data_IF_949956136255
#
_entry.id   IF_949956136255
#
_cell.length_a   1.000
_cell.length_b   1.000
_cell.length_c   1.000
_cell.angle_alpha   90.00
_cell.angle_beta   90.00
_cell.angle_gamma   90.00
#
_symmetry.space_group_name_H-M   'P 1'
#
loop_
_entity.id
_entity.type
_entity.pdbx_description
1 polymer ?
#
# COMPACT_ATOMS: atom_id res chain seq x y z
N UNK A 1 -36.82 -41.79 20.94
CA UNK A 1 -37.61 -40.87 21.64
C UNK A 1 -36.86 -39.88 22.12
N UNK A 2 -37.03 -38.36 22.10
CA UNK A 2 -36.42 -37.49 22.24
C UNK A 2 -37.13 -36.36 22.07
N UNK A 3 -38.01 -35.88 23.11
CA UNK A 3 -39.15 -34.61 23.01
C UNK A 3 -38.29 -33.19 22.36
N UNK A 4 -39.49 -32.50 21.53
CA UNK A 4 -39.11 -30.77 21.34
C UNK A 4 -39.36 -30.21 22.59
N UNK A 5 -38.61 -29.51 22.39
CA UNK A 5 -39.42 -27.90 23.68
C UNK A 5 -40.00 -26.93 22.85
N UNK A 6 -41.34 -26.82 23.12
CA UNK A 6 -42.37 -25.92 22.03
C UNK A 6 -41.89 -24.31 22.87
N UNK A 7 -42.35 -23.06 21.53
CA UNK A 7 -42.13 -22.16 21.77
C UNK A 7 -43.27 -21.36 22.60
N UNK A 8 -42.89 -19.87 23.48
CA UNK A 8 -44.01 -19.48 24.23
C UNK A 8 -44.65 -18.07 23.36
N UNK A 9 -45.97 -17.79 23.57
CA UNK A 9 -46.99 -16.91 22.77
C UNK A 9 -46.34 -15.49 22.54
N UNK A 10 -46.44 -14.72 21.98
CA UNK A 10 -46.56 -13.21 21.80
C UNK A 10 -47.88 -12.86 22.69
N UNK A 11 -47.24 -11.54 23.41
CA UNK A 11 -48.18 -10.65 23.58
C UNK A 11 -48.62 -9.71 22.98
N UNK A 12 -49.62 -9.19 23.14
CA UNK A 12 -50.89 -8.61 22.14
C UNK A 12 -51.03 -6.89 22.99
N UNK A 13 -51.75 -6.04 21.90
CA UNK A 13 -51.86 -4.95 21.33
C UNK A 13 -51.70 -3.87 22.43
N UNK A 14 -51.97 -2.43 21.89
CA UNK A 14 -51.71 -1.48 23.35
C UNK A 14 -52.69 -0.64 23.79
N UNK A 15 -53.17 -0.03 24.40
CA UNK A 15 -54.05 0.98 25.05
C UNK A 15 -54.66 2.06 24.50
N UNK A 16 -55.60 2.58 24.31
CA UNK A 16 -56.33 3.75 23.44
C UNK A 16 -56.08 4.66 24.40
N UNK A 17 -55.99 6.06 23.45
CA UNK A 17 -56.03 7.51 24.36
C UNK A 17 -57.38 7.56 25.03
N UNK A 18 -57.52 8.63 25.66
CA UNK A 18 -58.98 9.34 26.22
C UNK A 18 -58.68 10.85 25.98
N UNK A 19 -59.91 11.32 25.91
CA UNK A 19 -59.75 13.32 24.84
C UNK A 19 -59.51 14.45 25.31
N UNK A 20 -59.21 15.86 24.36
CA UNK A 20 -59.22 16.80 24.44
C UNK A 20 -59.75 17.38 26.38
N UNK A 21 -59.28 18.55 26.71
CA UNK A 21 -59.91 19.75 27.21
C UNK A 21 -59.01 20.92 26.81
N UNK A 22 -59.75 21.79 25.94
CA UNK A 22 -59.01 23.18 25.73
C UNK A 22 -59.32 24.19 27.09
N UNK A 23 -58.40 25.05 26.97
CA UNK A 23 -58.53 26.34 27.20
C UNK A 23 -57.34 27.08 27.90
N UNK A 24 -56.98 27.96 26.98
CA UNK A 24 -57.03 29.62 26.24
C UNK A 24 -55.89 30.39 27.51
N UNK A 25 -55.52 30.90 26.51
CA UNK A 25 -54.89 32.31 26.81
C UNK A 25 -53.51 32.70 27.36
N UNK A 26 -52.60 33.17 26.54
CA UNK A 26 -51.89 34.55 26.16
C UNK A 26 -50.49 34.52 26.81
N UNK A 27 -50.18 35.28 25.73
CA UNK A 27 -48.72 35.87 26.06
C UNK A 27 -47.90 35.54 24.85
N UNK A 28 -47.32 36.74 23.57
CA UNK A 28 -46.78 37.11 22.90
C UNK A 28 -45.39 37.01 23.06
N UNK A 29 -44.55 36.17 23.42
CA UNK A 29 -43.00 36.33 23.64
C UNK A 29 -42.18 35.80 22.35
N UNK A 30 -41.83 36.77 21.95
CA UNK A 30 -41.10 36.74 20.64
C UNK A 30 -39.53 36.00 20.93
N UNK A 31 -39.38 35.07 21.00
CA UNK A 31 -37.72 34.76 21.08
C UNK A 31 -37.16 34.49 19.60
N UNK A 32 -36.12 35.33 19.64
CA UNK A 32 -35.41 36.22 18.66
C UNK A 32 -34.37 34.70 18.81
N UNK A 33 -34.88 33.72 18.01
CA UNK A 33 -33.80 32.76 17.77
C UNK A 33 -32.41 33.14 16.80
N UNK A 34 -31.83 34.16 17.71
CA UNK A 34 -30.31 34.28 17.01
C UNK A 34 -29.65 32.96 17.22
N UNK A 35 -29.76 32.29 15.65
CA UNK A 35 -29.08 31.28 14.85
C UNK A 35 -27.66 32.00 14.47
N UNK A 36 -26.90 31.19 16.07
CA UNK A 36 -25.55 31.56 16.06
C UNK A 36 -24.97 30.67 14.71
N UNK A 37 -25.02 30.99 13.70
CA UNK A 37 -24.11 30.75 12.59
C UNK A 37 -22.63 30.64 12.96
N UNK A 38 -21.95 29.65 14.08
CA UNK A 38 -20.79 28.98 14.42
C UNK A 38 -20.23 29.55 12.56
N UNK A 39 -19.21 30.01 12.06
CA UNK A 39 -18.51 29.99 10.86
C UNK A 39 -17.96 28.70 11.29
N UNK A 40 -18.10 27.57 10.20
CA UNK A 40 -17.65 26.77 9.87
C UNK A 40 -15.94 27.13 9.45
N UNK A 41 -15.07 26.85 10.07
CA UNK A 41 -13.72 27.64 9.84
C UNK A 41 -13.15 26.60 8.74
N UNK A 42 -13.88 27.93 7.64
CA UNK A 42 -13.47 27.85 6.07
C UNK A 42 -12.26 27.67 5.78
N UNK A 43 -11.24 26.80 5.46
CA UNK A 43 -9.42 26.31 5.47
C UNK A 43 -9.77 27.69 4.40
N UNK A 44 -8.68 28.34 4.39
CA UNK A 44 -8.09 28.98 3.77
C UNK A 44 -7.54 28.27 2.58
N UNK A 45 -7.84 28.45 1.36
CA UNK A 45 -7.56 27.89 0.07
C UNK A 45 -6.16 27.86 0.55
N UNK A 46 -5.42 26.61 -0.45
CA UNK A 46 -4.02 26.63 -0.69
C UNK A 46 -3.79 27.50 -1.22
N UNK A 47 -4.38 28.23 -1.86
CA UNK A 47 -4.11 29.68 -2.82
C UNK A 47 -3.64 30.85 -2.55
N UNK A 48 -4.39 30.71 -0.98
CA UNK A 48 -3.93 32.38 -0.13
C UNK A 48 -2.85 31.80 1.21
N UNK A 49 -2.50 30.91 1.14
CA UNK A 49 -1.33 30.57 1.91
C UNK A 49 -0.15 31.08 1.57
N UNK A 50 1.10 31.44 2.64
CA UNK A 50 2.12 31.96 1.77
C UNK A 50 3.07 31.13 1.56
N UNK A 51 2.95 29.83 2.17
CA UNK A 51 3.99 28.99 2.19
C UNK A 51 3.53 27.74 0.91
N UNK A 52 2.29 27.65 0.57
CA UNK A 52 1.89 27.08 -0.75
C UNK A 52 2.70 28.24 -2.23
N UNK A 53 1.93 29.51 -2.06
CA UNK A 53 2.51 30.06 -3.02
C UNK A 53 4.14 30.13 -3.00
N UNK A 54 4.74 30.14 -1.95
CA UNK A 54 6.24 30.08 -1.91
C UNK A 54 6.72 28.34 -2.97
N UNK A 55 5.80 27.37 -2.69
CA UNK A 55 5.77 26.23 -3.30
C UNK A 55 5.92 26.16 -4.47
N UNK A 56 4.74 27.17 -4.93
CA UNK A 56 4.01 27.05 -6.50
C UNK A 56 5.39 27.81 -7.21
N UNK A 57 6.06 28.96 -7.01
CA UNK A 57 6.55 30.63 -7.28
C UNK A 57 8.21 29.14 -7.47
N UNK A 58 8.60 28.38 -6.20
CA UNK A 58 9.77 27.47 -6.41
C UNK A 58 9.87 26.16 -7.41
N UNK A 59 8.95 25.55 -7.27
CA UNK A 59 8.46 24.70 -8.71
C UNK A 59 8.33 24.94 -9.96
N UNK A 60 7.72 26.46 -10.50
CA UNK A 60 7.54 26.82 -11.42
C UNK A 60 9.20 27.42 -11.89
N UNK A 61 9.78 28.16 -11.02
CA UNK A 61 11.06 28.69 -11.24
C UNK A 61 12.15 27.64 -12.03
N UNK A 62 11.89 26.09 -11.14
CA UNK A 62 12.91 25.10 -10.93
C UNK A 62 12.40 24.30 -12.39
N UNK A 63 11.33 23.98 -12.84
CA UNK A 63 10.75 23.43 -13.93
C UNK A 63 9.96 24.03 -15.36
N UNK A 64 10.55 25.24 -15.07
CA UNK A 64 10.25 26.02 -16.56
C UNK A 64 8.54 25.92 -16.19
N UNK A 65 7.94 25.78 -15.15
CA UNK A 65 6.05 25.74 -15.45
C UNK A 65 5.68 26.97 -15.13
N UNK A 66 4.05 27.10 -15.55
CA UNK A 66 3.31 28.79 -14.85
C UNK A 66 3.02 28.71 -13.88
N UNK A 67 3.64 29.38 -13.23
CA UNK A 67 3.02 29.77 -11.66
C UNK A 67 1.61 29.58 -11.34
N UNK A 68 1.04 30.47 -12.20
CA UNK A 68 -0.36 30.11 -11.90
C UNK A 68 -1.06 29.07 -11.95
N UNK A 69 -0.88 28.02 -12.99
CA UNK A 69 -1.51 27.17 -13.71
C UNK A 69 -1.55 26.33 -11.95
N UNK A 70 0.11 26.48 -11.55
CA UNK A 70 -0.08 25.67 -9.80
C UNK A 70 -0.95 26.14 -8.92
N UNK A 71 -1.11 27.50 -8.86
CA UNK A 71 -1.82 28.10 -7.86
C UNK A 71 -3.42 27.61 -8.28
N UNK A 72 -3.23 28.28 -9.51
CA UNK A 72 -5.32 27.68 -9.94
C UNK A 72 -5.40 26.37 -9.68
N UNK A 73 -4.92 25.13 -9.94
CA UNK A 73 -4.29 23.79 -9.38
C UNK A 73 -4.69 23.89 -7.64
N UNK A 74 -3.64 24.66 -7.17
CA UNK A 74 -3.96 24.51 -5.52
C UNK A 74 -5.27 25.50 -5.00
N UNK A 75 -5.48 26.38 -6.00
CA UNK A 75 -6.88 26.63 -5.22
C UNK A 75 -8.08 25.96 -5.59
N UNK A 76 -7.84 24.62 -6.60
CA UNK A 76 -9.12 23.71 -6.33
C UNK A 76 -8.52 23.07 -5.65
N UNK A 77 -7.36 22.38 -5.06
CA UNK A 77 -7.22 21.36 -3.55
C UNK A 77 -8.01 21.83 -2.67
N UNK A 78 -8.61 20.49 -1.79
CA UNK A 78 -8.99 20.60 -0.80
C UNK A 78 -8.16 19.88 0.19
N UNK A 79 -8.45 20.58 1.34
CA UNK A 79 -7.82 19.99 2.55
C UNK A 79 -8.86 18.41 3.48
N UNK A 80 -8.46 17.45 3.52
CA UNK A 80 -8.58 16.50 3.73
C UNK A 80 -8.36 16.15 4.78
N UNK A 81 -9.46 16.28 6.11
CA UNK A 81 -8.80 15.95 7.53
C UNK A 81 -8.93 14.23 7.48
N UNK A 82 -9.73 13.15 6.99
CA UNK A 82 -9.63 12.06 6.88
C UNK A 82 -8.36 11.23 5.90
N UNK A 83 -7.50 12.27 5.58
CA UNK A 83 -5.96 11.97 4.88
C UNK A 83 -5.02 12.18 6.19
N UNK A 84 -5.52 12.94 6.68
CA UNK A 84 -4.25 13.11 8.21
C UNK A 84 -4.43 12.25 8.91
N UNK A 85 -5.70 11.77 9.54
CA UNK A 85 -6.52 10.67 10.50
C UNK A 85 -5.47 9.21 9.69
N UNK A 86 -5.75 9.03 8.61
CA UNK A 86 -5.29 7.70 8.24
C UNK A 86 -3.79 7.54 8.06
N UNK A 87 -3.19 8.57 7.97
CA UNK A 87 -1.41 8.75 7.60
C UNK A 87 -1.20 8.92 8.89
N UNK A 88 -1.75 9.35 9.98
CA UNK A 88 -1.09 9.22 11.51
C UNK A 88 -0.75 8.00 12.03
N UNK A 89 0.03 7.47 12.75
CA UNK A 89 0.34 6.58 13.22
C UNK A 89 -0.29 6.30 14.30
N UNK A 90 -1.29 4.96 15.16
CA UNK A 90 -2.05 5.00 16.12
C UNK A 90 -1.13 5.29 17.34
N UNK A 91 -1.70 6.11 18.07
CA UNK A 91 -1.15 6.76 19.54
C UNK A 91 -0.49 5.29 19.88
N UNK A 92 -1.17 4.23 20.24
CA UNK A 92 -0.25 2.93 20.75
C UNK A 92 0.10 1.95 19.87
N UNK A 93 1.40 1.69 19.91
CA UNK A 93 1.74 0.73 19.20
C UNK A 93 1.26 -0.60 19.65
N UNK A 94 0.80 -1.15 18.29
CA UNK A 94 0.43 -2.85 18.24
C UNK A 94 1.30 -4.00 18.57
N UNK A 95 1.16 -5.24 18.81
CA UNK A 95 2.23 -5.82 19.49
C UNK A 95 2.20 -6.39 18.21
N UNK A 96 3.22 -6.13 17.75
CA UNK A 96 4.00 -6.85 16.16
C UNK A 96 3.73 -7.98 16.32
N UNK A 97 2.75 -8.93 15.44
CA UNK A 97 2.75 -10.02 15.10
C UNK A 97 2.95 -10.54 14.02
N UNK A 98 3.72 -11.39 13.65
CA UNK A 98 3.94 -11.95 11.76
C UNK A 98 2.34 -13.07 11.82
N UNK A 99 2.04 -13.61 12.48
CA UNK A 99 0.97 -14.17 12.05
C UNK A 99 -0.43 -13.27 11.53
N UNK A 100 -0.61 -12.49 12.53
CA UNK A 100 -1.53 -11.61 12.14
C UNK A 100 -1.64 -10.46 10.66
N UNK A 101 0.02 -10.25 10.67
CA UNK A 101 0.45 -9.43 9.29
C UNK A 101 -0.04 -10.21 7.97
N UNK A 102 0.60 -11.36 8.41
CA UNK A 102 0.61 -12.33 7.31
C UNK A 102 -1.13 -12.94 6.60
N UNK A 103 -1.96 -12.83 7.55
CA UNK A 103 -3.45 -13.43 7.86
C UNK A 103 -3.78 -12.14 6.44
N UNK A 104 -3.22 -11.05 6.39
CA UNK A 104 -4.05 -9.97 5.73
C UNK A 104 -3.98 -9.92 4.41
N UNK A 105 -2.46 -10.87 3.71
CA UNK A 105 -2.07 -10.95 2.80
C UNK A 105 -2.09 -12.69 1.99
N UNK A 106 -2.05 -13.31 2.84
CA UNK A 106 -2.16 -14.82 2.20
C UNK A 106 -3.65 -15.37 2.16
N UNK A 107 -4.66 -14.31 1.85
CA UNK A 107 -5.86 -15.11 1.84
C UNK A 107 -6.25 -15.59 0.45
N UNK A 108 -7.45 -16.46 0.39
CA UNK A 108 -8.04 -16.83 -0.73
C UNK A 108 -8.29 -16.10 -1.81
N UNK A 109 -8.64 -14.99 -1.21
CA UNK A 109 -9.18 -13.78 -1.90
C UNK A 109 -7.75 -13.15 -2.96
N UNK A 110 -6.39 -13.66 -2.25
CA UNK A 110 -5.30 -12.80 -3.11
C UNK A 110 -4.46 -14.17 -3.99
N UNK A 111 -4.80 -15.33 -3.08
CA UNK A 111 -4.19 -16.92 -4.06
C UNK A 111 -5.11 -16.74 -4.83
N UNK A 112 -6.41 -17.05 -5.18
CA UNK A 112 -7.29 -17.12 -6.25
C UNK A 112 -7.15 -16.39 -6.86
N UNK A 113 -7.56 -15.02 -6.73
CA UNK A 113 -7.06 -13.75 -7.08
C UNK A 113 -6.03 -13.74 -8.37
N UNK A 114 -5.10 -13.96 -7.39
CA UNK A 114 -3.57 -13.96 -8.51
C UNK A 114 -3.74 -14.99 -9.54
N UNK A 115 -4.44 -16.13 -9.26
CA UNK A 115 -3.88 -17.02 -10.38
C UNK A 115 -4.72 -16.94 -11.22
N UNK A 116 -6.04 -16.19 -11.49
CA UNK A 116 -7.11 -15.53 -12.40
C UNK A 116 -6.08 -14.35 -13.39
N UNK A 117 -5.24 -13.36 -12.33
CA UNK A 117 -4.93 -12.49 -13.17
C UNK A 117 -3.92 -13.01 -13.56
N UNK A 118 -2.98 -14.02 -13.30
CA UNK A 118 -1.64 -14.38 -14.19
C UNK A 118 -2.26 -15.06 -15.40
N UNK A 119 -3.31 -15.59 -15.58
CA UNK A 119 -4.01 -16.49 -16.55
C UNK A 119 -4.09 -15.60 -17.71
N UNK A 120 -5.05 -14.35 -17.12
CA UNK A 120 -5.24 -13.26 -17.55
C UNK A 120 -4.35 -12.59 -18.78
N UNK A 121 -3.50 -12.30 -17.73
CA UNK A 121 -2.45 -11.79 -18.56
C UNK A 121 -0.79 -12.51 -18.65
N UNK A 122 -0.89 -13.73 -18.80
CA UNK A 122 0.05 -14.69 -18.93
C UNK A 122 1.34 -14.12 -19.74
N UNK A 123 0.65 -13.87 -21.20
CA UNK A 123 1.61 -13.19 -22.29
C UNK A 123 2.86 -11.71 -21.46
N UNK A 124 2.12 -11.41 -21.15
CA UNK A 124 2.42 -9.87 -20.83
C UNK A 124 3.18 -9.86 -19.19
N UNK A 125 3.16 -11.17 -18.38
CA UNK A 125 4.04 -11.55 -17.65
C UNK A 125 5.41 -12.51 -17.63
N UNK A 126 5.14 -13.09 -18.58
CA UNK A 126 6.01 -13.49 -19.25
C UNK A 126 6.69 -13.02 -20.07
N UNK A 127 6.52 -11.89 -20.62
CA UNK A 127 7.77 -11.04 -21.52
C UNK A 127 8.28 -9.96 -20.45
N UNK A 128 7.22 -9.99 -19.36
CA UNK A 128 7.67 -8.36 -18.22
C UNK A 128 9.30 -9.74 -17.20
N UNK A 129 9.49 -10.75 -17.36
CA UNK A 129 9.70 -12.13 -16.78
C UNK A 129 11.06 -12.23 -17.52
N UNK A 130 10.83 -12.31 -18.59
CA UNK A 130 11.94 -12.58 -20.34
C UNK A 130 12.91 -11.59 -20.13
N UNK A 131 12.37 -9.86 -20.09
CA UNK A 131 12.77 -8.57 -20.15
C UNK A 131 13.42 -7.95 -19.11
N UNK A 132 13.45 -8.38 -17.40
CA UNK A 132 13.74 -7.79 -16.81
C UNK A 132 14.78 -8.81 -15.65
N UNK A 133 14.22 -10.04 -15.95
CA UNK A 133 14.57 -11.39 -14.90
C UNK A 133 14.22 -11.65 -13.58
N UNK A 134 12.58 -10.32 -13.69
CA UNK A 134 11.90 -10.92 -12.58
C UNK A 134 11.05 -11.60 -12.63
N UNK A 135 10.72 -13.03 -11.65
CA UNK A 135 9.28 -13.66 -12.08
C UNK A 135 8.29 -13.42 -11.77
N UNK A 136 7.76 -13.91 -12.92
CA UNK A 136 5.72 -13.37 -12.82
C UNK A 136 5.07 -13.44 -11.38
N UNK A 137 5.40 -14.54 -10.88
CA UNK A 137 4.67 -15.14 -9.46
C UNK A 137 5.46 -13.32 -8.65
N UNK A 138 6.41 -13.23 -8.92
CA UNK A 138 6.89 -11.81 -7.76
C UNK A 138 6.29 -11.03 -8.25
N UNK A 139 6.21 -10.32 -9.57
CA UNK A 139 5.26 -9.59 -10.03
C UNK A 139 3.90 -9.21 -9.45
N UNK A 140 3.39 -10.89 -9.75
CA UNK A 140 2.04 -10.59 -9.43
C UNK A 140 1.10 -10.63 -7.82
N UNK A 141 2.23 -10.87 -7.15
CA UNK A 141 2.09 -11.06 -5.55
C UNK A 141 2.60 -9.48 -4.73
N UNK A 142 2.98 -8.86 -6.13
CA UNK A 142 3.39 -7.37 -5.34
C UNK A 142 2.13 -6.38 -5.51
N UNK A 143 1.62 -6.75 -6.85
CA UNK A 143 0.26 -6.05 -7.34
C UNK A 143 -1.01 -6.51 -6.54
N UNK A 144 -1.11 -8.08 -6.11
CA UNK A 144 -1.77 -8.60 -5.28
C UNK A 144 -1.86 -7.87 -3.46
N UNK A 145 -0.67 -8.03 -3.36
CA UNK A 145 -0.54 -7.11 -1.82
C UNK A 145 -1.13 -5.72 -2.03
N UNK A 146 -0.82 -4.50 -2.91
CA UNK A 146 -0.54 -3.71 -3.42
C UNK A 146 -2.76 -3.68 -3.56
N UNK A 147 -2.74 -3.51 -3.91
CA UNK A 147 -4.46 -3.35 -4.43
C UNK A 147 -5.49 -4.17 -4.85
N UNK A 148 -5.42 -6.20 -4.24
CA UNK A 148 -5.98 -6.99 -4.61
C UNK A 148 -5.98 -6.83 -5.85
N UNK A 149 -5.14 -6.96 -6.66
CA UNK A 149 -5.33 -6.61 -8.62
C UNK A 149 -5.94 -5.88 -9.26
N UNK A 150 -6.07 -4.81 -8.41
CA UNK A 150 -6.72 -3.83 -9.15
C UNK A 150 -7.94 -3.11 -7.96
N UNK A 151 -8.15 -4.37 -7.34
CA UNK A 151 -9.68 -3.98 -6.54
C UNK A 151 -9.71 -2.49 -5.45
N UNK A 152 -8.65 -2.43 -5.16
CA UNK A 152 -8.15 -1.16 -4.16
C UNK A 152 -7.20 -0.42 -4.24
N UNK A 153 -7.26 0.37 -5.56
CA UNK A 153 -6.18 1.70 -6.16
C UNK A 153 -6.26 2.45 -5.22
N UNK A 154 -7.70 2.91 -4.06
CA UNK A 154 -7.73 4.06 -3.54
C UNK A 154 -8.85 5.01 -3.99
N UNK A 155 -9.54 5.89 -3.79
CA UNK A 155 -10.28 7.07 -4.53
C UNK A 155 -10.38 8.26 -3.72
N UNK A 156 -9.07 8.42 -3.20
CA UNK A 156 -8.67 10.05 -3.22
C UNK A 156 -8.28 10.82 -4.18
N UNK A 157 -8.86 12.05 -4.34
CA UNK A 157 -7.67 12.94 -5.31
C UNK A 157 -6.32 13.59 -4.65
N UNK A 158 -5.35 12.72 -5.71
CA UNK A 158 -4.40 12.67 -5.83
C UNK A 158 -3.61 14.46 -4.79
N UNK A 159 -4.32 15.34 -5.94
CA UNK A 159 -3.49 16.55 -5.65
C UNK A 159 -4.15 17.31 -4.20
N UNK A 160 -4.91 16.92 -3.71
CA UNK A 160 -6.00 17.33 -2.64
C UNK A 160 -4.85 16.79 -1.53
N UNK A 161 -4.68 15.00 -1.86
CA UNK A 161 -4.49 14.29 -0.51
C UNK A 161 -2.82 15.00 -0.80
N UNK A 162 -1.83 15.22 -1.53
CA UNK A 162 -0.80 15.69 -1.65
C UNK A 162 -0.69 17.17 -0.51
N UNK A 163 -1.55 17.70 -1.17
CA UNK A 163 -1.40 19.13 -0.64
C UNK A 163 -1.98 19.33 0.61
N UNK A 164 -2.70 18.21 0.91
CA UNK A 164 -3.00 17.98 2.34
C UNK A 164 -1.87 17.65 3.22
N UNK A 165 -1.16 16.47 2.82
CA UNK A 165 -0.12 16.22 3.46
C UNK A 165 1.11 17.28 3.12
N UNK A 166 1.61 18.14 2.39
CA UNK A 166 2.34 18.67 2.25
C UNK A 166 2.53 19.97 3.40
N UNK A 167 1.15 20.46 3.31
CA UNK A 167 1.01 21.90 4.06
C UNK A 167 0.41 21.70 5.47
N UNK A 168 -0.24 20.17 6.02
CA UNK A 168 -1.15 20.23 7.13
C UNK A 168 -0.55 19.01 7.91
N UNK A 169 0.77 18.17 7.21
CA UNK A 169 1.43 17.53 7.97
C UNK A 169 3.00 17.20 8.46
N UNK A 170 3.00 18.30 9.33
CA UNK A 170 4.64 18.26 9.52
C UNK A 170 5.67 17.44 9.61
N UNK A 171 5.17 16.15 10.14
CA UNK A 171 6.10 15.02 10.48
C UNK A 171 6.70 14.23 9.62
N UNK A 172 6.26 14.76 7.89
CA UNK A 172 6.40 14.31 6.68
C UNK A 172 6.39 15.33 5.66
N UNK A 173 5.92 16.50 5.62
CA UNK A 173 5.88 17.82 4.90
C UNK A 173 6.18 17.64 3.56
N UNK A 174 7.89 17.56 4.05
CA UNK A 174 8.76 17.41 2.82
C UNK A 174 9.04 16.53 1.80
N UNK A 175 8.43 15.55 2.43
CA UNK A 175 8.64 14.30 1.68
C UNK A 175 7.18 14.78 0.51
N UNK A 176 5.86 15.07 0.87
CA UNK A 176 4.84 15.07 -0.09
C UNK A 176 5.22 15.96 -0.41
N UNK A 177 5.87 17.34 -0.07
CA UNK A 177 5.98 18.31 -1.03
C UNK A 177 6.84 17.72 -2.46
N UNK A 178 7.73 16.63 -2.00
CA UNK A 178 8.14 16.37 -3.56
C UNK A 178 7.60 15.87 -4.31
N UNK A 179 6.62 14.64 -3.70
CA UNK A 179 5.51 13.88 -4.11
C UNK A 179 4.11 14.83 -5.07
N UNK A 180 4.05 15.88 -4.48
CA UNK A 180 3.14 17.03 -5.13
C UNK A 180 4.21 18.02 -6.07
N UNK A 181 5.27 18.33 -6.20
CA UNK A 181 6.12 18.56 -7.48
C UNK A 181 5.78 17.59 -8.22
N UNK A 182 6.82 16.37 -7.81
CA UNK A 182 6.30 15.44 -9.18
C UNK A 182 5.14 15.31 -9.59
N UNK A 183 3.83 15.14 -9.17
CA UNK A 183 2.27 15.36 -9.39
C UNK A 183 1.78 15.90 -10.46
N UNK A 184 2.92 18.04 -10.59
CA UNK A 184 2.31 18.41 -11.25
C UNK A 184 3.37 17.96 -12.60
N UNK A 185 4.66 17.86 -12.34
CA UNK A 185 5.41 17.04 -13.56
C UNK A 185 5.50 15.89 -13.84
N UNK A 186 4.05 15.10 -13.80
CA UNK A 186 3.94 13.53 -14.28
C UNK A 186 2.45 14.49 -14.91
N UNK A 187 1.86 15.36 -14.56
CA UNK A 187 0.18 15.38 -15.26
C UNK A 187 0.94 16.37 -16.74
N UNK A 188 1.97 17.28 -16.80
CA UNK A 188 2.77 17.64 -17.66
C UNK A 188 3.05 16.67 -18.43
N UNK A 189 3.59 15.68 -18.35
CA UNK A 189 4.41 14.54 -19.05
C UNK A 189 3.02 14.10 -19.21
N UNK A 190 2.12 13.73 -19.10
CA UNK A 190 1.38 12.89 -19.65
C UNK A 190 0.07 13.74 -20.05
N UNK A 191 0.06 15.36 -20.35
CA UNK A 191 -0.89 16.36 -20.81
C UNK A 191 -2.22 15.83 -20.10
N UNK A 192 -2.41 15.63 -18.52
CA UNK A 192 -3.30 15.85 -18.04
C UNK A 192 -3.30 16.78 -17.25
N UNK A 193 -5.01 17.43 -16.67
CA UNK A 193 -5.17 17.97 -15.15
C UNK A 193 -4.62 16.88 -14.19
N UNK A 194 -3.79 17.81 -13.21
CA UNK A 194 -3.11 17.53 -12.09
C UNK A 194 -4.26 17.16 -10.77
N UNK A 195 -5.44 17.55 -10.97
CA UNK A 195 -6.67 17.14 -10.24
C UNK A 195 -7.33 16.30 -10.56
N UNK A 196 -6.74 15.55 -11.98
CA UNK A 196 -7.72 14.14 -12.88
C UNK A 196 -7.12 12.68 -11.61
N UNK A 197 -5.94 12.88 -11.49
CA UNK A 197 -5.71 11.93 -10.44
C UNK A 197 -6.01 11.46 -9.41
N UNK A 198 -6.34 10.17 -9.21
CA UNK A 198 -6.97 8.97 -7.78
C UNK A 198 -6.17 8.43 -7.64
N UNK A 199 -6.22 7.87 -5.78
CA UNK A 199 -4.80 6.76 -5.57
C UNK A 199 -5.35 6.66 -4.25
N UNK A 200 -4.25 6.42 -3.40
CA UNK A 200 -4.55 5.84 -1.92
C UNK A 200 -4.28 7.64 -0.99
N UNK A 201 -4.90 6.96 -0.24
CA UNK A 201 -4.90 8.31 0.99
C UNK A 201 -3.15 8.76 1.14
N UNK A 202 -2.40 8.15 0.79
CA UNK A 202 -0.98 8.45 0.46
C UNK A 202 -0.05 9.53 -0.70
N UNK A 203 -1.75 9.25 -1.53
CA UNK A 203 -1.07 9.72 -3.05
C UNK A 203 -0.55 8.83 -3.88
N UNK A 204 -0.58 7.46 -3.83
CA UNK A 204 -0.30 6.41 -4.36
C UNK A 204 -1.12 5.81 -5.16
N UNK A 205 -0.72 5.50 -6.77
CA UNK A 205 -1.39 5.54 -8.10
C UNK A 205 -1.69 4.06 -8.42
N UNK A 206 -2.28 3.49 -8.69
CA UNK A 206 -2.88 2.56 -9.67
C UNK A 206 -2.63 1.53 -9.06
N UNK A 207 -3.10 -0.02 -9.96
CA UNK A 207 -2.64 -1.07 -9.68
C UNK A 207 -1.02 -1.59 -8.77
N UNK A 208 -0.04 -0.50 -9.07
CA UNK A 208 1.64 -1.01 -8.74
C UNK A 208 1.64 0.35 -7.24
N UNK A 209 0.16 0.98 -6.56
CA UNK A 209 0.82 1.73 -6.11
C UNK A 209 1.95 2.78 -5.82
N UNK A 210 2.11 3.32 -7.19
CA UNK A 210 3.52 4.11 -7.13
C UNK A 210 2.84 5.76 -6.74
N UNK A 211 3.97 6.06 -6.16
CA UNK A 211 3.62 7.63 -5.48
C UNK A 211 4.11 8.43 -7.14
N UNK A 212 3.72 9.55 -7.56
CA UNK A 212 3.84 10.58 -8.33
C UNK A 212 5.24 10.66 -8.97
N UNK A 213 6.29 10.58 -7.91
CA UNK A 213 8.13 10.48 -8.12
C UNK A 213 8.25 8.92 -8.87
N UNK A 214 7.70 8.09 -7.66
CA UNK A 214 8.35 6.69 -8.44
C UNK A 214 7.40 6.40 -9.67
N UNK A 215 6.36 6.94 -9.85
CA UNK A 215 5.86 6.44 -11.75
C UNK A 215 7.08 7.12 -12.47
N UNK A 216 7.52 8.23 -12.27
CA UNK A 216 8.05 9.30 -13.29
C UNK A 216 9.13 9.03 -13.60
N UNK A 217 9.68 7.93 -12.37
CA UNK A 217 10.88 7.50 -12.85
C UNK A 217 10.79 5.79 -12.98
N UNK A 218 10.11 5.02 -12.90
CA UNK A 218 10.18 3.51 -13.21
C UNK A 218 8.86 3.03 -14.33
N UNK A 219 7.65 3.78 -13.81
CA UNK A 219 6.77 3.58 -15.15
C UNK A 219 7.36 3.63 -16.68
N UNK A 220 7.10 2.38 -16.86
CA UNK A 220 7.08 1.95 -18.45
C UNK A 220 5.38 1.93 -19.05
N UNK A 221 5.43 2.24 -20.45
CA UNK A 221 4.61 2.13 -21.57
C UNK A 221 4.94 0.38 -21.80
N UNK A 222 3.88 -0.17 -21.40
CA UNK A 222 4.66 -1.62 -21.62
C UNK A 222 3.80 -1.95 -22.78
N UNK A 223 2.84 -1.30 -23.26
CA UNK A 223 1.94 -2.28 -24.52
C UNK A 223 2.63 -1.35 -25.43
N UNK A 224 3.50 -0.10 -25.79
CA UNK A 224 3.63 1.14 -26.24
C UNK A 224 2.50 1.29 -27.10
N UNK A 225 1.64 1.76 -26.48
CA UNK A 225 0.06 2.62 -26.96
C UNK A 225 0.40 4.09 -27.03
N UNK A 226 1.60 4.25 -26.37
CA UNK A 226 2.14 6.10 -26.40
C UNK A 226 1.59 6.71 -24.83
N UNK A 227 1.22 5.90 -24.17
CA UNK A 227 0.32 6.24 -22.77
C UNK A 227 1.22 5.13 -21.65
N UNK A 228 1.06 5.69 -20.34
CA UNK A 228 1.33 5.34 -18.96
C UNK A 228 -0.06 5.24 -18.65
N UNK A 229 -1.10 3.76 -18.54
CA UNK A 229 -2.40 3.92 -18.11
C UNK A 229 -1.66 2.88 -16.46
N UNK A 230 -2.06 3.21 -15.54
CA UNK A 230 -2.14 2.41 -14.18
C UNK A 230 -3.72 2.02 -13.54
N UNK A 231 -4.58 2.82 -14.05
CA UNK A 231 -6.11 2.34 -13.77
C UNK A 231 -7.02 1.61 -14.59
N UNK A 232 -7.18 1.87 -15.78
CA UNK A 232 -7.53 0.74 -16.88
C UNK A 232 -7.14 -0.65 -17.38
N UNK A 233 -5.92 -0.70 -17.50
CA UNK A 233 -5.01 -1.76 -17.79
C UNK A 233 -3.95 -1.87 -17.35
N UNK A 234 -3.92 -3.15 -16.45
CA UNK A 234 -2.42 -3.93 -15.78
C UNK A 234 -1.55 -4.15 -16.45
N UNK A 235 -1.32 -3.43 -18.13
CA UNK A 235 -0.11 -4.05 -18.95
C UNK A 235 1.49 -3.42 -18.04
N UNK A 236 0.87 -1.96 -18.40
CA UNK A 236 1.72 -1.21 -18.10
C UNK A 236 2.29 -1.40 -16.19
N UNK A 237 1.41 -1.37 -15.66
CA UNK A 237 1.41 -1.45 -13.96
C UNK A 237 2.12 -3.13 -14.30
N UNK A 238 2.36 -3.95 -14.70
CA UNK A 238 2.86 -5.37 -15.10
C UNK A 238 4.02 -4.84 -14.90
N UNK A 239 4.46 -4.44 -16.20
CA UNK A 239 6.04 -3.74 -17.03
C UNK A 239 6.60 -2.61 -16.05
N UNK A 240 5.63 -1.85 -15.23
CA UNK A 240 6.51 -0.91 -14.45
C UNK A 240 7.09 -1.33 -13.13
N UNK A 241 6.29 -2.43 -12.70
CA UNK A 241 6.77 -3.06 -11.30
C UNK A 241 7.81 -3.80 -11.71
N UNK A 242 7.75 -5.23 -12.95
CA UNK A 242 9.29 -5.40 -12.83
C UNK A 242 10.16 -4.71 -13.40
N UNK A 243 10.05 -3.76 -14.12
CA UNK A 243 11.42 -2.45 -14.30
C UNK A 243 11.76 -1.81 -12.99
N UNK A 244 10.82 -1.42 -12.11
CA UNK A 244 10.67 -0.91 -10.86
C UNK A 244 11.98 -1.95 -10.13
N UNK A 245 11.89 -3.31 -9.98
CA UNK A 245 12.50 -4.34 -9.30
C UNK A 245 14.14 -4.31 -9.97
N UNK A 246 13.75 -4.20 -10.75
CA UNK A 246 15.06 -4.38 -12.26
C UNK A 246 16.05 -3.16 -11.71
N UNK A 247 15.52 -2.08 -11.87
CA UNK A 247 16.36 -0.78 -11.55
C UNK A 247 17.14 -0.54 -9.94
N UNK A 248 16.51 -1.50 -8.71
CA UNK A 248 16.44 -1.23 -7.70
C UNK A 248 17.53 -2.60 -7.67
N UNK A 249 18.09 -3.44 -8.83
CA UNK A 249 19.10 -4.15 -8.57
C UNK A 249 18.82 -5.51 -8.29
N UNK A 250 17.69 -5.78 -8.56
CA UNK A 250 16.84 -7.36 -9.16
C UNK A 250 18.08 -8.23 -9.81
N UNK A 251 18.33 -9.04 -8.80
CA UNK A 251 19.31 -10.26 -9.25
C UNK A 251 18.30 -11.72 -10.13
N UNK A 252 18.26 -12.11 -11.82
CA UNK A 252 17.70 -12.93 -12.00
C UNK A 252 18.37 -14.08 -11.59
N UNK A 253 17.20 -15.20 -11.28
CA UNK A 253 17.85 -16.58 -10.45
C UNK A 253 18.29 -16.59 -9.36
N UNK A 254 18.70 -15.60 -8.28
CA UNK A 254 19.08 -15.25 -7.02
C UNK A 254 17.87 -15.77 -6.54
N UNK A 255 17.71 -16.20 -5.19
CA UNK A 255 17.20 -16.60 -3.98
C UNK A 255 16.49 -14.96 -3.44
N UNK A 256 15.18 -15.45 -3.24
CA UNK A 256 14.35 -13.80 -2.30
C UNK A 256 15.00 -14.46 -1.28
N UNK A 257 14.57 -15.47 -0.04
CA UNK A 257 14.85 -15.51 1.05
C UNK A 257 14.62 -17.19 1.14
N UNK A 258 15.65 -17.62 2.40
CA UNK A 258 15.32 -18.61 2.75
C UNK A 258 15.14 -19.00 4.53
N UNK A 259 14.57 -20.13 5.23
CA UNK A 259 14.30 -20.42 6.50
C UNK A 259 15.66 -20.43 6.76
N UNK A 260 16.07 -19.42 7.80
CA UNK A 260 17.15 -20.10 8.72
C UNK A 260 16.86 -20.82 9.72
N UNK A 261 18.11 -21.76 10.20
CA UNK A 261 18.23 -22.46 11.06
C UNK A 261 19.52 -21.80 12.39
N UNK A 262 18.89 -20.89 13.80
CA UNK A 262 20.44 -20.71 14.44
C UNK A 262 20.61 -22.07 15.45
N UNK A 263 21.82 -21.81 15.72
CA UNK A 263 22.38 -22.30 16.73
C UNK A 263 21.74 -21.68 18.53
N UNK A 264 21.80 -22.27 19.39
CA UNK A 264 21.39 -21.62 20.82
C UNK A 264 21.97 -20.63 21.26
N UNK A 265 23.36 -20.85 20.66
CA UNK A 265 24.51 -19.96 21.07
C UNK A 265 24.48 -18.62 20.43
N UNK A 266 23.53 -18.20 19.47
CA UNK A 266 23.74 -17.09 18.37
C UNK A 266 23.01 -15.91 19.09
N UNK A 267 23.56 -15.01 18.78
CA UNK A 267 22.60 -13.50 19.06
C UNK A 267 22.03 -13.22 17.78
N UNK A 268 20.99 -13.83 17.99
CA UNK A 268 20.34 -13.14 16.94
C UNK A 268 19.54 -11.71 16.84
N UNK A 269 19.27 -11.15 18.10
CA UNK A 269 19.10 -9.62 18.17
C UNK A 269 20.32 -8.91 17.62
N UNK A 270 21.50 -9.59 17.81
CA UNK A 270 22.28 -8.32 17.32
C UNK A 270 22.60 -8.37 15.93
N UNK A 271 22.46 -9.63 15.37
CA UNK A 271 22.11 -9.76 13.74
C UNK A 271 21.15 -9.18 12.94
N UNK A 272 19.81 -9.28 13.84
CA UNK A 272 18.67 -8.33 13.27
C UNK A 272 18.92 -6.98 13.26
N UNK A 273 19.43 -5.98 14.14
CA UNK A 273 19.54 -5.33 14.33
C UNK A 273 20.82 -4.34 13.74
N UNK A 274 21.49 -5.54 12.32
CA UNK A 274 22.45 -4.91 11.80
C UNK A 274 21.49 -4.46 10.62
N UNK A 275 19.94 -4.63 10.32
CA UNK A 275 19.51 -3.84 9.36
C UNK A 275 18.67 -5.17 8.44
N UNK A 276 18.10 -4.45 7.39
CA UNK A 276 17.17 -5.26 6.21
C UNK A 276 18.54 -5.51 5.32
N UNK A 277 19.40 -4.47 5.16
CA UNK A 277 20.36 -4.83 4.10
C UNK A 277 21.15 -6.02 3.83
N UNK A 278 21.52 -6.84 2.99
CA UNK A 278 22.27 -8.22 2.82
C UNK A 278 23.66 -8.08 3.37
N UNK A 279 24.16 -7.19 4.36
CA UNK A 279 25.76 -7.18 4.66
C UNK A 279 26.15 -8.23 5.92
N UNK A 280 25.68 -9.19 5.80
CA UNK A 280 25.90 -10.14 6.56
C UNK A 280 26.88 -11.46 6.10
N UNK A 281 28.00 -11.39 5.96
CA UNK A 281 28.78 -12.31 4.91
C UNK A 281 28.72 -13.82 5.73
N UNK A 282 28.17 -14.82 4.47
CA UNK A 282 28.79 -16.10 4.65
C UNK A 282 29.42 -16.69 5.73
N UNK A 283 30.57 -16.30 5.94
CA UNK A 283 31.63 -16.52 6.84
C UNK A 283 31.05 -16.11 8.13
N UNK A 284 30.89 -14.96 8.39
CA UNK A 284 30.06 -14.18 9.55
C UNK A 284 28.92 -15.09 10.57
N UNK A 285 27.43 -15.70 9.28
CA UNK A 285 26.91 -16.21 9.29
C UNK A 285 27.20 -17.44 9.95
N UNK A 286 27.86 -17.96 9.61
CA UNK A 286 28.71 -19.50 10.62
C UNK A 286 29.68 -19.90 11.07
N UNK A 287 29.99 -18.77 11.59
CA UNK A 287 30.75 -18.28 13.13
C UNK A 287 29.36 -17.74 13.78
N UNK A 288 28.54 -17.23 13.79
CA UNK A 288 27.40 -17.54 14.82
C UNK A 288 26.23 -18.76 14.41
N UNK A 289 26.59 -19.70 14.02
CA UNK A 289 26.04 -21.32 13.95
C UNK A 289 24.62 -20.86 12.98
N UNK A 290 24.90 -19.90 11.79
CA UNK A 290 23.43 -19.84 11.29
C UNK A 290 23.53 -20.91 10.29
N UNK A 291 22.72 -21.34 9.65
CA UNK A 291 22.40 -22.17 8.66
C UNK A 291 21.42 -21.60 7.80
N UNK A 292 21.28 -22.90 6.91
CA UNK A 292 19.67 -22.83 5.88
C UNK A 292 18.82 -23.92 6.80
N UNK A 293 18.00 -23.88 6.95
CA UNK A 293 17.06 -24.90 7.32
C UNK A 293 17.55 -26.09 7.21
N UNK A 294 17.46 -26.45 6.06
CA UNK A 294 17.94 -28.26 5.40
C UNK A 294 19.64 -28.42 6.04
N UNK A 295 20.36 -27.38 7.12
CA UNK A 295 21.70 -27.14 7.37
C UNK A 295 22.98 -27.18 6.40
N UNK A 296 22.51 -26.62 5.23
CA UNK A 296 23.24 -25.87 4.22
C UNK A 296 23.82 -25.37 5.15
N UNK A 297 25.70 -24.95 4.38
CA UNK A 297 26.14 -23.36 4.64
C UNK A 297 25.39 -22.17 4.43
N UNK A 298 25.33 -21.42 4.58
CA UNK A 298 24.75 -19.67 3.70
C UNK A 298 25.96 -19.41 2.78
N UNK A 299 25.44 -19.60 1.35
CA UNK A 299 26.00 -19.13 0.47
C UNK A 299 26.53 -17.87 0.10
N UNK A 300 25.56 -16.80 0.18
CA UNK A 300 25.47 -15.60 -0.20
C UNK A 300 25.31 -14.59 1.35
N UNK A 301 26.06 -13.33 1.22
CA UNK A 301 25.47 -12.34 1.97
C UNK A 301 24.03 -12.25 2.01
N UNK A 302 23.94 -12.38 3.29
CA UNK A 302 22.04 -11.96 3.65
C UNK A 302 22.09 -10.67 5.04
N UNK A 303 20.33 -10.53 4.96
CA UNK A 303 20.26 -10.29 6.45
C UNK A 303 19.30 -11.17 7.02
N UNK A 304 19.46 -11.20 8.72
CA UNK A 304 18.73 -12.24 9.10
C UNK A 304 17.03 -11.59 9.27
N UNK A 305 16.14 -12.31 9.45
CA UNK A 305 14.74 -11.81 9.40
C UNK A 305 14.07 -12.41 10.45
N UNK A 306 13.57 -11.42 11.55
CA UNK A 306 13.15 -11.77 12.26
C UNK A 306 11.20 -11.59 12.24
N UNK A 307 10.48 -12.36 12.31
CA UNK A 307 9.39 -12.95 12.35
C UNK A 307 8.37 -13.23 13.39
N UNK A 308 8.84 -12.36 14.57
CA UNK A 308 7.57 -11.91 15.80
C UNK A 308 6.07 -12.47 15.65
N UNK A 309 5.63 -13.55 16.33
CA UNK A 309 4.34 -14.10 16.64
C UNK A 309 4.33 -14.00 18.50
N UNK A 310 3.75 -13.48 19.16
CA UNK A 310 3.34 -13.43 20.54
C UNK A 310 2.91 -14.78 20.56
N UNK A 311 3.22 -15.30 21.80
CA UNK A 311 3.43 -16.69 22.45
C UNK A 311 3.39 -17.90 21.56
N UNK A 312 4.24 -17.74 20.42
CA UNK A 312 4.85 -18.97 19.60
C UNK A 312 6.69 -18.45 19.42
N UNK A 313 7.18 -19.34 19.32
CA UNK A 313 8.69 -19.02 18.67
C UNK A 313 9.02 -18.06 17.59
N UNK A 314 9.60 -17.27 17.82
CA UNK A 314 10.55 -16.28 16.49
C UNK A 314 10.90 -17.53 15.66
N UNK A 315 10.58 -17.09 13.95
CA UNK A 315 10.31 -17.32 12.59
C UNK A 315 11.72 -16.72 12.50
N UNK A 316 13.13 -17.63 11.96
CA UNK A 316 13.94 -17.09 11.66
C UNK A 316 14.36 -17.08 9.80
N UNK A 317 14.85 -16.44 9.05
CA UNK A 317 14.98 -16.62 7.76
C UNK A 317 16.59 -15.68 7.41
N UNK A 318 16.61 -16.34 6.05
CA UNK A 318 17.80 -15.66 5.34
C UNK A 318 17.46 -14.42 4.59
N UNK A 319 17.09 -13.05 4.60
CA UNK A 319 17.05 -12.17 3.31
C UNK A 319 18.20 -12.49 2.20
N UNK A 320 17.95 -12.49 1.42
CA UNK A 320 19.29 -12.31 0.32
C UNK A 320 19.09 -10.68 -0.43
N UNK A 321 19.73 -10.41 -1.27
CA UNK A 321 19.45 -8.97 -2.73
C UNK A 321 18.67 -9.02 -3.15
N UNK A 322 17.23 -10.21 -3.39
CA UNK A 322 16.04 -9.85 -4.24
C UNK A 322 15.33 -9.22 -2.62
N UNK A 323 15.38 -9.95 -1.62
CA UNK A 323 14.56 -9.98 -0.56
C UNK A 323 14.53 -8.44 -0.30
N UNK A 324 15.90 -7.94 -0.41
CA UNK A 324 15.86 -6.33 -0.34
C UNK A 324 15.37 -5.62 -1.05
N UNK A 325 15.53 -5.62 -2.69
CA UNK A 325 15.06 -5.13 -3.91
C UNK A 325 13.08 -5.00 -3.63
N UNK A 326 12.63 -5.94 -2.80
CA UNK A 326 11.62 -6.15 -2.41
C UNK A 326 11.00 -5.02 -1.67
N UNK A 327 12.15 -5.05 -0.49
CA UNK A 327 11.71 -3.64 0.43
C UNK A 327 12.32 -2.11 -0.07
N UNK A 328 12.07 -2.66 -1.22
CA UNK A 328 12.27 -0.92 -1.93
C UNK A 328 10.86 -0.34 -2.26
N UNK A 329 10.10 -1.13 -2.00
CA UNK A 329 9.05 -1.02 -2.27
C UNK A 329 8.03 -0.56 -0.94
N UNK A 330 8.23 -1.04 -0.06
CA UNK A 330 8.19 -1.08 1.68
C UNK A 330 8.96 -1.38 2.45
N UNK A 331 9.55 -0.18 3.32
CA UNK A 331 10.78 -1.21 4.10
C UNK A 331 10.18 -1.32 5.28
N UNK A 332 10.20 -2.61 4.78
CA UNK A 332 8.99 -3.49 6.22
C UNK A 332 9.95 -4.90 5.60
N UNK A 333 10.49 -5.25 6.73
CA UNK A 333 10.01 -7.70 6.24
C UNK A 333 9.45 -8.01 6.53
N UNK A 334 8.65 -7.23 7.18
CA UNK A 334 6.75 -8.22 7.08
C UNK A 334 6.51 -8.00 5.70
N UNK A 335 6.67 -6.96 5.31
CA UNK A 335 5.91 -6.80 3.80
C UNK A 335 7.08 -7.63 2.62
N UNK A 336 7.75 -7.07 3.19
CA UNK A 336 8.61 -8.48 1.96
C UNK A 336 8.46 -9.43 1.68
N UNK A 337 8.31 -10.35 3.46
CA UNK A 337 8.24 -11.67 3.33
C UNK A 337 6.37 -11.70 2.94
N UNK A 338 5.51 -11.13 2.64
CA UNK A 338 4.34 -11.66 2.56
C UNK A 338 4.26 -11.38 0.83
N UNK A 339 5.17 -10.67 0.44
CA UNK A 339 5.32 -10.60 -1.12
C UNK A 339 5.94 -12.00 -1.39
N UNK A 340 6.67 -12.83 -0.59
CA UNK A 340 7.55 -13.58 -0.92
C UNK A 340 6.35 -15.21 -0.67
N UNK A 341 5.96 -14.95 0.22
CA UNK A 341 5.36 -16.08 0.45
C UNK A 341 4.21 -16.14 -0.55
N UNK A 342 3.35 -14.73 -0.77
CA UNK A 342 1.90 -14.92 -1.88
C UNK A 342 2.74 -15.63 -3.35
N UNK A 343 3.97 -15.19 -3.73
CA UNK A 343 4.66 -15.57 -4.68
C UNK A 343 4.62 -16.91 -4.87
N UNK A 344 5.25 -17.60 -3.74
CA UNK A 344 5.61 -18.92 -3.46
C UNK A 344 4.27 -19.46 -3.58
N UNK A 345 3.08 -19.28 -2.92
CA UNK A 345 1.88 -19.91 -2.75
C UNK A 345 1.28 -19.78 -4.68
N UNK A 346 1.59 -18.77 -5.24
CA UNK A 346 0.64 -18.71 -6.32
C UNK A 346 1.87 -19.59 -7.80
N UNK A 347 3.13 -19.49 -7.08
CA UNK A 347 4.08 -20.63 -8.11
C UNK A 347 3.79 -21.79 -7.96
N UNK A 348 3.57 -22.47 -6.77
CA UNK A 348 2.80 -23.43 -6.39
C UNK A 348 1.82 -24.01 -6.92
N UNK A 349 0.46 -23.10 -7.09
CA UNK A 349 -0.86 -23.12 -7.46
C UNK A 349 -0.69 -23.19 -8.76
N UNK A 350 0.57 -22.63 -9.79
CA UNK A 350 0.82 -23.29 -11.04
C UNK A 350 1.76 -24.25 -11.86
N UNK A 351 2.26 -25.19 -10.49
CA UNK A 351 2.84 -25.81 -10.68
C UNK A 351 1.34 -27.21 -10.77
N UNK A 352 1.04 -27.32 -9.90
CA UNK A 352 -0.15 -27.69 -9.70
C UNK A 352 -1.15 -28.08 -10.66
N UNK A 353 -1.55 -27.20 -11.40
CA UNK A 353 -1.94 -27.09 -12.88
C UNK A 353 -1.24 -27.50 -13.71
N UNK A 354 -0.55 -27.41 -14.18
CA UNK A 354 0.57 -27.54 -14.86
C UNK A 354 0.87 -29.55 -15.11
N UNK A 355 0.86 -29.83 -13.92
CA UNK A 355 0.97 -30.97 -13.64
C UNK A 355 -0.66 -31.66 -13.93
N UNK A 356 -2.05 -31.41 -13.45
CA UNK A 356 -3.21 -31.74 -13.97
C UNK A 356 -3.29 -31.85 -15.44
N UNK A 357 -3.03 -30.51 -16.27
CA UNK A 357 -2.67 -30.40 -17.66
C UNK A 357 -2.57 -31.34 -18.43
N UNK A 358 -1.26 -32.02 -17.63
CA UNK A 358 -0.61 -33.32 -18.42
C UNK A 358 -0.92 -34.94 -18.33
N UNK A 359 -2.11 -34.86 -16.90
CA UNK A 359 -2.55 -36.13 -16.73
C UNK A 359 -3.96 -36.19 -17.26
N UNK A 360 -3.95 -35.32 -18.19
CA UNK A 360 -5.57 -35.16 -19.29
C UNK A 360 -5.07 -35.76 -20.58
#
# INVERSE_FOLDING_TARGET
>A
MIPTPSLPARPSSPPQRPPDRQRKLGGILAAFAIALCTPALAHASYAEREDARAFAAEIASRHALDAGEIERALAGARHDPEVIRLITPPSRKGVRSWRSYRARFLDRTRIDGGMRFWHEHADTLERAERETGVPAEVIVAIIGVETIYGRNTGNFETLSTLATLAFDYPPRAELFRRELEALFLLAREQGRDPASYYGSFAGALGYPQFLPSSMRAYAVDFDRNGAIDFEGDPVDAIGSVANYLRAHGWQAGAPVAERARLSPATDAAGLVAAGIEPTLAPALLADNGITTADGRPVAAAATLVDLETPGADTEYWLGYRNFYVITRYNRSSFYAMSVFELAEALRLGRLVEEIRAERR
#
